data_IF_307252571105
#
_entry.id   IF_307252571105
#
_cell.length_a   1.000
_cell.length_b   1.000
_cell.length_c   1.000
_cell.angle_alpha   90.00
_cell.angle_beta   90.00
_cell.angle_gamma   90.00
#
_symmetry.space_group_name_H-M   'P 1'
#
loop_
_entity.id
_entity.type
_entity.pdbx_description
1 polymer ?
#
# COMPACT_ATOMS: atom_id res chain seq x y z
N UNK A 1 29.04 -24.52 21.49
CA UNK A 1 28.04 -24.31 22.01
C UNK A 1 27.86 -23.29 21.14
N UNK A 2 27.99 -22.12 20.97
CA UNK A 2 27.59 -21.01 20.68
C UNK A 2 27.75 -20.85 18.90
N UNK A 3 28.70 -21.79 17.98
CA UNK A 3 28.06 -22.40 17.11
C UNK A 3 27.14 -23.14 16.01
N UNK A 4 26.66 -24.22 17.08
CA UNK A 4 25.38 -25.01 17.14
C UNK A 4 24.20 -23.66 17.16
N UNK A 5 23.72 -22.77 18.11
CA UNK A 5 23.18 -22.03 18.03
C UNK A 5 23.06 -20.44 16.82
N UNK A 6 24.73 -20.26 16.27
CA UNK A 6 24.20 -19.42 14.94
C UNK A 6 23.72 -20.60 13.91
N UNK A 7 23.99 -21.89 13.71
CA UNK A 7 23.66 -22.27 12.66
C UNK A 7 22.46 -22.96 13.00
N UNK A 8 22.12 -22.73 13.99
CA UNK A 8 19.97 -23.12 14.12
C UNK A 8 19.39 -21.02 13.40
N UNK A 9 19.87 -20.36 14.31
CA UNK A 9 19.98 -19.10 13.72
C UNK A 9 19.66 -18.73 12.39
N UNK A 10 20.96 -19.45 11.58
CA UNK A 10 21.18 -18.90 10.29
C UNK A 10 20.24 -19.74 8.96
N UNK A 11 19.33 -21.04 9.65
CA UNK A 11 19.04 -22.21 8.84
C UNK A 11 17.44 -21.82 9.25
N UNK A 12 17.25 -20.83 10.86
CA UNK A 12 15.53 -20.21 10.87
C UNK A 12 15.71 -19.21 10.11
N UNK A 13 16.92 -18.30 10.04
CA UNK A 13 17.16 -17.05 8.84
C UNK A 13 16.79 -17.40 7.60
N UNK A 14 17.14 -18.23 6.70
CA UNK A 14 17.12 -18.68 5.67
C UNK A 14 15.91 -19.72 5.40
N UNK A 15 15.03 -19.62 5.96
CA UNK A 15 13.35 -20.46 6.14
C UNK A 15 12.36 -19.34 6.47
N UNK A 16 12.64 -18.24 6.96
CA UNK A 16 12.03 -17.24 7.48
C UNK A 16 11.62 -16.19 6.51
N UNK A 17 12.61 -16.15 5.73
CA UNK A 17 12.97 -15.03 4.46
C UNK A 17 13.04 -13.49 5.43
N UNK A 18 13.21 -13.20 6.15
CA UNK A 18 12.88 -11.93 7.58
C UNK A 18 14.07 -11.22 7.24
N UNK A 19 14.17 -9.89 6.93
CA UNK A 19 15.51 -9.37 7.47
C UNK A 19 15.62 -8.66 9.03
N UNK A 20 16.47 -8.94 9.88
CA UNK A 20 16.44 -9.23 11.06
C UNK A 20 17.05 -7.66 11.34
N UNK A 21 17.86 -7.05 10.80
CA UNK A 21 17.92 -5.10 11.34
C UNK A 21 17.14 -4.33 11.25
N UNK A 22 15.73 -4.65 10.13
CA UNK A 22 14.70 -4.11 9.40
C UNK A 22 13.61 -4.57 10.55
N UNK A 23 13.70 -5.99 10.97
CA UNK A 23 12.16 -6.32 12.11
C UNK A 23 12.96 -5.75 13.18
N UNK A 24 14.52 -5.44 14.10
CA UNK A 24 14.93 -5.16 15.13
C UNK A 24 14.25 -3.32 15.00
N UNK A 25 14.31 -2.74 13.75
CA UNK A 25 14.04 -1.34 13.59
C UNK A 25 12.56 -1.32 14.03
N UNK A 26 11.80 -2.54 13.16
CA UNK A 26 9.94 -2.28 13.26
C UNK A 26 9.70 -2.68 14.69
N UNK A 27 10.54 -3.46 15.74
CA UNK A 27 10.37 -3.67 17.14
C UNK A 27 10.84 -2.01 17.98
N UNK A 28 11.92 -1.59 17.55
CA UNK A 28 12.11 -0.47 18.37
C UNK A 28 11.28 0.74 18.04
N UNK A 29 10.81 1.16 17.02
CA UNK A 29 9.88 2.41 16.59
C UNK A 29 8.38 1.94 16.99
N UNK A 30 7.97 0.64 17.25
CA UNK A 30 7.08 0.09 17.73
C UNK A 30 6.44 0.41 19.30
N UNK A 31 7.65 0.18 19.95
CA UNK A 31 7.82 0.08 21.34
C UNK A 31 7.77 1.62 22.23
N UNK A 32 8.85 2.68 21.10
CA UNK A 32 8.69 4.46 21.04
C UNK A 32 7.13 4.21 21.10
N UNK A 33 6.49 3.80 20.03
CA UNK A 33 5.62 4.30 20.04
C UNK A 33 4.48 4.08 21.83
N UNK A 34 4.75 3.10 21.71
CA UNK A 34 3.72 2.83 22.60
C UNK A 34 4.01 3.23 24.08
N UNK A 35 5.20 3.39 24.55
CA UNK A 35 5.60 4.67 25.30
C UNK A 35 5.25 6.27 25.04
N UNK A 36 4.92 6.54 23.97
CA UNK A 36 4.92 7.86 23.66
C UNK A 36 2.98 7.98 23.69
N UNK A 37 2.52 6.80 23.20
CA UNK A 37 0.81 6.35 23.42
C UNK A 37 0.60 6.20 24.77
N UNK A 38 1.14 5.74 26.06
CA UNK A 38 1.00 5.67 27.67
C UNK A 38 1.06 7.07 28.17
N UNK A 39 2.07 7.52 27.49
CA UNK A 39 2.37 8.86 28.03
C UNK A 39 1.20 9.86 27.78
N UNK A 40 1.23 9.99 26.46
CA UNK A 40 -0.18 11.14 25.92
C UNK A 40 -1.49 10.41 26.32
N UNK A 41 -1.61 9.56 26.93
CA UNK A 41 -3.15 8.88 27.38
C UNK A 41 -3.49 9.39 28.83
N UNK A 42 -2.39 9.22 29.41
CA UNK A 42 -2.36 9.61 30.81
C UNK A 42 -2.53 8.60 31.67
N UNK A 43 -1.50 7.87 31.03
CA UNK A 43 -1.71 6.28 31.33
C UNK A 43 -2.44 5.17 31.56
N UNK A 44 -3.37 5.64 30.83
CA UNK A 44 -4.11 4.42 29.93
C UNK A 44 -3.78 3.06 29.74
N UNK A 45 -3.66 2.23 30.72
CA UNK A 45 -2.89 0.99 30.14
C UNK A 45 -3.75 0.17 28.87
N UNK A 46 -4.98 0.30 29.35
CA UNK A 46 -6.24 -0.09 28.45
C UNK A 46 -5.64 0.12 26.90
N UNK A 47 -5.78 1.38 26.52
CA UNK A 47 -5.55 1.86 25.38
C UNK A 47 -3.95 1.40 24.62
N UNK A 48 -3.15 0.97 25.52
CA UNK A 48 -1.69 0.16 25.33
C UNK A 48 -1.74 -1.11 25.18
N UNK A 49 -2.86 -1.72 25.88
CA UNK A 49 -3.25 -2.84 25.39
C UNK A 49 -3.83 -3.39 24.16
N UNK A 50 -4.66 -2.27 23.65
CA UNK A 50 -5.22 -2.58 22.59
C UNK A 50 -4.39 -2.34 21.33
N UNK A 51 -3.53 -1.51 21.79
CA UNK A 51 -2.46 -1.29 20.30
C UNK A 51 -1.40 -2.41 20.26
N UNK A 52 -1.31 -2.67 21.58
CA UNK A 52 -0.36 -4.00 21.33
C UNK A 52 -1.15 -4.70 20.79
N UNK A 53 -2.03 -5.93 20.98
CA UNK A 53 -2.59 -6.36 20.16
C UNK A 53 -3.09 -6.02 18.66
N UNK A 54 -3.33 -5.01 17.96
CA UNK A 54 -3.11 -4.18 17.01
C UNK A 54 -1.59 -4.67 16.21
N UNK A 55 -0.60 -4.17 16.95
CA UNK A 55 0.65 -4.38 16.48
C UNK A 55 0.93 -5.71 16.32
N UNK A 56 0.53 -6.73 17.49
CA UNK A 56 1.01 -8.51 17.03
C UNK A 56 -0.03 -8.66 15.90
N UNK A 57 -1.19 -8.35 15.81
CA UNK A 57 -1.51 -8.87 14.43
C UNK A 57 -0.81 -8.63 12.91
N UNK A 58 -0.77 -7.09 13.08
CA UNK A 58 -0.15 -6.74 12.06
C UNK A 58 1.10 -6.88 12.04
N UNK A 59 2.10 -7.31 12.19
CA UNK A 59 3.25 -7.97 12.56
C UNK A 59 2.84 -9.71 12.39
N UNK A 60 2.57 -10.31 12.83
CA UNK A 60 1.82 -11.78 12.35
C UNK A 60 1.41 -11.88 11.06
N UNK A 61 0.68 -11.11 10.49
CA UNK A 61 -0.18 -10.68 9.06
C UNK A 61 1.47 -9.97 8.32
N UNK A 62 2.05 -9.48 8.46
CA UNK A 62 3.56 -9.21 7.69
C UNK A 62 4.14 -10.20 7.64
N UNK A 63 4.64 -10.86 8.58
CA UNK A 63 5.80 -12.13 8.92
C UNK A 63 4.56 -13.53 7.62
N UNK A 64 3.45 -13.42 7.74
CA UNK A 64 2.94 -14.39 6.68
C UNK A 64 3.00 -13.57 5.59
N UNK A 65 2.89 -12.95 5.22
CA UNK A 65 3.00 -12.29 3.40
C UNK A 65 4.49 -12.36 3.05
N UNK A 66 5.37 -11.44 4.42
CA UNK A 66 7.05 -12.08 3.82
C UNK A 66 7.53 -13.48 3.16
N UNK A 67 6.56 -14.44 3.02
CA UNK A 67 6.99 -15.84 2.90
C UNK A 67 6.42 -15.87 1.50
N UNK A 68 5.84 -14.91 0.77
CA UNK A 68 5.00 -14.80 0.12
C UNK A 68 5.77 -14.95 -1.07
N UNK A 69 6.43 -15.73 -2.27
CA UNK A 69 7.19 -15.48 -3.36
C UNK A 69 6.32 -14.48 -4.21
N UNK A 70 7.56 -13.39 -4.60
CA UNK A 70 6.81 -11.73 -5.59
C UNK A 70 6.08 -12.26 -6.68
N UNK A 71 6.85 -13.30 -7.15
CA UNK A 71 6.12 -14.00 -8.52
C UNK A 71 4.49 -14.19 -8.35
N UNK A 72 4.49 -14.87 -7.20
CA UNK A 72 3.17 -15.33 -7.28
C UNK A 72 2.30 -13.67 -6.59
N UNK A 73 2.58 -13.10 -5.87
CA UNK A 73 1.96 -11.43 -5.62
C UNK A 73 1.88 -10.45 -7.05
N UNK A 74 2.88 -11.23 -8.12
CA UNK A 74 2.99 -10.20 -9.48
C UNK A 74 1.25 -10.99 -10.10
N UNK A 75 1.53 -12.36 -9.99
CA UNK A 75 0.51 -12.94 -10.61
C UNK A 75 -0.76 -12.60 -9.94
N UNK A 76 -1.11 -12.70 -8.98
CA UNK A 76 -2.42 -12.52 -8.18
C UNK A 76 -2.63 -10.78 -8.60
N UNK A 77 -1.53 -10.28 -8.71
CA UNK A 77 -2.56 -8.87 -8.58
C UNK A 77 -3.55 -8.23 -9.51
N UNK A 78 -3.93 -8.52 -11.17
CA UNK A 78 -4.86 -8.40 -11.34
C UNK A 78 -5.79 -8.90 -11.01
N UNK A 79 -6.05 -9.62 -9.95
CA UNK A 79 -7.33 -10.75 -9.40
C UNK A 79 -7.35 -10.01 -8.24
N UNK A 80 -6.57 -9.80 -7.46
CA UNK A 80 -6.32 -8.71 -6.10
C UNK A 80 -7.11 -7.07 -6.74
N UNK A 81 -6.85 -6.53 -7.95
CA UNK A 81 -7.37 -5.19 -8.32
C UNK A 81 -8.70 -5.31 -8.53
N UNK A 82 -9.51 -6.22 -9.26
CA UNK A 82 -10.59 -7.11 -9.02
C UNK A 82 -11.47 -6.59 -8.10
N UNK A 83 -11.09 -7.59 -7.19
CA UNK A 83 -11.40 -7.79 -6.13
C UNK A 83 -11.49 -6.09 -4.95
N UNK A 84 -10.68 -5.54 -5.10
CA UNK A 84 -10.12 -4.34 -4.83
C UNK A 84 -10.95 -3.42 -4.91
N UNK A 85 -11.60 -3.35 -6.19
CA UNK A 85 -12.48 -2.33 -7.00
C UNK A 85 -13.69 -2.89 -6.42
N UNK A 86 -13.93 -3.74 -6.63
CA UNK A 86 -15.35 -4.72 -6.24
C UNK A 86 -15.44 -3.76 -4.57
N UNK A 87 -14.70 -4.21 -3.91
CA UNK A 87 -14.67 -3.74 -2.09
C UNK A 87 -14.82 -2.13 -2.29
N UNK A 88 -14.04 -1.36 -3.13
CA UNK A 88 -14.74 0.36 -3.11
C UNK A 88 -15.88 0.76 -3.25
N UNK A 89 -16.22 -0.34 -3.95
CA UNK A 89 -17.88 -0.19 -4.61
C UNK A 89 -18.34 -0.44 -3.68
N UNK A 90 -18.29 -1.41 -2.91
CA UNK A 90 -19.37 -1.57 -1.60
C UNK A 90 -19.14 -0.92 -0.77
N UNK A 91 -17.87 -0.21 -0.94
CA UNK A 91 -17.87 1.07 0.39
C UNK A 91 -18.97 2.75 0.46
N UNK A 92 -18.52 2.48 -1.24
CA UNK A 92 -20.25 3.72 -1.81
C UNK A 92 -21.18 3.44 -1.66
N UNK A 93 -22.22 1.90 -0.83
CA UNK A 93 -23.01 2.34 -1.28
C UNK A 93 -23.41 1.33 0.82
N UNK A 94 -22.58 0.84 0.98
CA UNK A 94 -22.53 -0.29 2.15
C UNK A 94 -21.60 0.74 3.27
N UNK A 95 -20.77 1.52 2.90
CA UNK A 95 -19.59 1.93 3.97
C UNK A 95 -20.10 2.70 4.93
N UNK A 96 -19.49 2.67 6.57
CA UNK A 96 -19.85 3.63 7.63
C UNK A 96 -18.85 4.60 7.42
N UNK A 97 -19.80 6.12 8.08
CA UNK A 97 -18.90 7.12 8.02
C UNK A 97 -17.97 7.14 9.51
N UNK A 98 -16.29 7.67 9.06
CA UNK A 98 -16.07 8.19 10.36
C UNK A 98 -14.90 8.95 9.83
N UNK A 99 -14.87 9.94 10.64
CA UNK A 99 -14.14 11.67 10.81
C UNK A 99 -15.01 12.69 9.14
N UNK A 100 -16.22 12.24 9.30
CA UNK A 100 -17.39 13.42 8.26
C UNK A 100 -16.76 12.39 6.45
N UNK A 101 -16.14 11.22 6.29
CA UNK A 101 -16.56 9.96 5.27
C UNK A 101 -16.98 9.15 5.06
N UNK A 102 -17.48 8.76 4.31
CA UNK A 102 -17.87 7.11 4.34
C UNK A 102 -16.33 6.12 3.53
N UNK A 103 -15.78 5.99 3.92
CA UNK A 103 -14.27 5.02 4.27
C UNK A 103 -14.18 3.97 4.29
N UNK A 104 -15.24 2.96 5.43
CA UNK A 104 -15.24 1.95 5.86
C UNK A 104 -16.19 0.81 5.71
N UNK A 105 -15.78 -0.60 5.68
CA UNK A 105 -16.17 -1.64 6.01
C UNK A 105 -16.22 -1.88 7.14
N UNK A 106 -17.30 -1.92 8.03
CA UNK A 106 -17.68 -2.46 9.13
C UNK A 106 -18.09 -4.22 9.38
N UNK A 107 -17.12 -4.69 9.63
CA UNK A 107 -16.68 -5.90 9.61
C UNK A 107 -17.58 -6.74 11.16
N UNK A 108 -18.27 -5.65 11.87
CA UNK A 108 -18.60 -5.97 13.18
C UNK A 108 -17.21 -6.22 13.88
N UNK A 109 -16.67 -6.86 14.20
CA UNK A 109 -15.11 -7.16 15.04
C UNK A 109 -13.74 -6.01 14.41
N UNK A 110 -13.73 -5.91 13.38
CA UNK A 110 -12.57 -5.03 12.36
C UNK A 110 -13.30 -3.93 11.84
N UNK A 111 -12.85 -2.72 11.94
CA UNK A 111 -13.29 -1.63 10.75
C UNK A 111 -11.98 -1.93 9.54
N UNK A 112 -12.62 -2.30 8.21
CA UNK A 112 -11.39 -2.39 7.44
C UNK A 112 -11.64 -1.34 6.32
N UNK A 113 -11.00 -0.72 5.65
CA UNK A 113 -10.41 0.05 5.11
C UNK A 113 -10.31 -0.29 3.35
N UNK A 114 -10.76 -0.54 2.17
CA UNK A 114 -10.23 -1.45 1.36
C UNK A 114 -9.14 0.01 0.28
N UNK A 115 -9.45 1.18 0.68
CA UNK A 115 -8.33 2.07 0.12
C UNK A 115 -6.79 1.64 0.42
N UNK A 116 -6.53 1.32 2.07
CA UNK A 116 -5.35 0.76 2.66
C UNK A 116 -4.56 0.03 1.73
N UNK A 117 -5.41 -1.35 1.13
CA UNK A 117 -5.38 -2.02 0.81
C UNK A 117 -4.72 -2.08 -1.37
N UNK A 118 -5.17 -0.90 -1.79
CA UNK A 118 -5.12 -0.30 -2.94
C UNK A 118 -3.39 0.61 -2.74
N UNK A 119 -3.38 1.09 -2.25
CA UNK A 119 -1.86 1.62 -2.42
C UNK A 119 -0.79 0.30 -2.69
N UNK A 120 -0.99 -0.60 -2.03
CA UNK A 120 0.43 -1.91 -2.58
C UNK A 120 -0.25 -2.52 -3.76
N UNK A 121 -2.08 -2.72 -3.76
CA UNK A 121 -2.39 -3.47 -5.21
C UNK A 121 -2.27 -2.62 -6.48
N UNK A 122 -2.50 -1.22 -6.53
CA UNK A 122 -2.56 -0.46 -7.74
C UNK A 122 -0.98 -0.02 -8.56
N UNK A 123 0.30 -0.13 -7.67
CA UNK A 123 1.76 -0.27 -8.40
C UNK A 123 2.06 -1.81 -8.49
N UNK A 124 1.77 -2.46 -7.71
CA UNK A 124 1.84 -4.37 -7.84
C UNK A 124 1.14 -4.62 -9.64
N UNK A 125 -0.41 -4.34 -9.82
CA UNK A 125 -1.06 -4.79 -10.97
C UNK A 125 -0.07 -3.82 -12.23
N UNK A 126 0.15 -2.40 -12.13
CA UNK A 126 0.50 -1.43 -12.59
C UNK A 126 1.73 -2.68 -12.87
N UNK A 127 2.91 -2.61 -12.28
CA UNK A 127 3.69 -3.96 -12.57
C UNK A 127 4.25 -5.10 -13.48
N UNK A 128 2.84 -5.84 -13.04
CA UNK A 128 2.16 -6.50 -13.74
C UNK A 128 2.27 -6.43 -15.07
N UNK A 129 1.41 -5.61 -15.44
CA UNK A 129 0.97 -5.24 -16.84
C UNK A 129 2.11 -5.63 -17.34
N UNK A 130 3.08 -4.25 -16.89
CA UNK A 130 4.40 -3.51 -17.66
C UNK A 130 5.42 -5.16 -17.78
N UNK A 131 5.31 -6.12 -16.82
CA UNK A 131 6.34 -7.23 -16.70
C UNK A 131 6.54 -8.62 -17.81
N UNK A 132 5.10 -8.14 -18.15
CA UNK A 132 5.06 -9.24 -19.37
C UNK A 132 5.57 -8.94 -21.10
N UNK A 133 5.68 -7.40 -20.86
CA UNK A 133 6.22 -6.57 -22.51
C UNK A 133 7.48 -6.23 -22.49
N UNK A 134 7.94 -6.14 -23.39
CA UNK A 134 9.80 -5.40 -23.53
C UNK A 134 9.46 -3.77 -23.06
N UNK A 135 10.53 -3.69 -22.40
CA UNK A 135 10.48 -1.79 -21.97
C UNK A 135 11.26 -1.46 -22.90
N UNK A 136 11.31 -0.33 -23.77
CA UNK A 136 9.88 0.44 -23.60
C UNK A 136 8.30 0.09 -23.32
N UNK A 137 7.43 0.33 -22.67
CA UNK A 137 6.58 -0.42 -22.83
C UNK A 137 5.37 0.75 -23.89
N UNK A 138 5.02 -0.22 -25.06
CA UNK A 138 3.84 0.34 -25.88
C UNK A 138 2.64 1.39 -25.72
N UNK A 139 2.27 1.88 -26.40
CA UNK A 139 0.74 2.97 -25.87
C UNK A 139 -0.30 1.65 -25.53
N UNK A 140 -0.31 0.56 -25.69
CA UNK A 140 -1.88 0.29 -25.29
C UNK A 140 -1.43 -0.42 -23.50
N UNK A 141 -0.37 -0.68 -23.25
CA UNK A 141 -0.01 -1.23 -21.55
C UNK A 141 -0.14 0.12 -20.90
N UNK A 142 0.14 1.15 -21.45
CA UNK A 142 -0.04 2.53 -20.78
C UNK A 142 -0.85 2.79 -20.45
N UNK A 143 -1.79 2.85 -21.97
CA UNK A 143 -3.35 3.28 -21.32
C UNK A 143 -4.00 2.30 -21.00
N UNK A 144 -3.65 1.38 -20.51
CA UNK A 144 -4.65 0.21 -20.01
C UNK A 144 -4.03 -0.17 -18.40
N UNK A 145 -2.98 0.92 -18.16
CA UNK A 145 -1.90 1.29 -16.60
C UNK A 145 -2.96 2.64 -16.31
N UNK A 146 -3.16 3.26 -17.05
CA UNK A 146 -3.79 4.69 -16.89
C UNK A 146 -5.24 4.67 -16.61
N UNK A 147 -6.08 3.73 -17.59
CA UNK A 147 -7.37 3.13 -16.83
C UNK A 147 -7.59 3.15 -15.70
N UNK A 148 -6.54 1.44 -15.19
CA UNK A 148 -6.60 1.29 -14.78
C UNK A 148 -6.42 1.86 -13.09
N UNK A 149 -5.39 2.54 -13.17
CA UNK A 149 -5.06 4.11 -11.58
C UNK A 149 -6.22 4.68 -12.14
N UNK A 150 -7.00 5.51 -12.96
CA UNK A 150 -7.93 6.60 -12.96
C UNK A 150 -9.35 5.88 -12.31
N UNK A 151 -10.06 4.36 -12.66
CA UNK A 151 -10.66 3.94 -12.32
C UNK A 151 -10.94 4.15 -10.84
N UNK A 152 -9.65 3.45 -10.08
CA UNK A 152 -9.11 3.79 -8.58
C UNK A 152 -9.18 5.01 -7.65
N UNK A 153 -8.58 5.95 -8.86
CA UNK A 153 -8.47 6.75 -7.90
C UNK A 153 -9.96 7.92 -8.29
N UNK A 154 -10.82 7.64 -8.98
CA UNK A 154 -12.09 8.13 -8.74
C UNK A 154 -13.01 7.61 -7.93
N UNK A 155 -13.12 6.58 -7.64
CA UNK A 155 -13.39 5.85 -6.51
C UNK A 155 -13.27 6.22 -5.33
N UNK A 156 -12.18 6.36 -5.25
CA UNK A 156 -11.72 6.40 -3.70
C UNK A 156 -12.03 8.46 -3.54
N UNK A 157 -11.79 9.25 -4.89
CA UNK A 157 -11.97 10.59 -4.84
C UNK A 157 -13.72 10.92 -4.35
N UNK A 158 -14.31 9.89 -5.17
CA UNK A 158 -15.74 9.91 -4.52
C UNK A 158 -16.11 9.72 -3.10
N UNK A 159 -15.00 8.66 -2.31
CA UNK A 159 -15.41 8.69 -0.97
C UNK A 159 -14.44 9.62 -0.08
N UNK A 160 -14.88 11.15 -0.32
CA UNK A 160 -14.39 12.51 -0.07
C UNK A 160 -12.67 11.64 0.39
N UNK A 161 -12.18 11.11 -0.01
CA UNK A 161 -10.40 10.97 0.01
C UNK A 161 -9.47 11.27 -0.56
N UNK A 162 -9.15 12.73 -1.04
CA UNK A 162 -8.24 13.29 -2.10
C UNK A 162 -7.13 12.80 -1.50
N UNK A 163 -6.69 12.79 -0.66
CA UNK A 163 -4.88 12.48 -0.12
C UNK A 163 -4.99 11.31 -0.13
N UNK A 164 -5.76 10.20 -0.27
CA UNK A 164 -5.38 8.80 -0.41
C UNK A 164 -4.93 8.46 -1.72
N UNK A 165 -6.40 9.63 -2.61
CA UNK A 165 -6.53 8.83 -4.14
C UNK A 165 -5.76 9.99 -5.08
N UNK A 166 -4.96 10.98 -4.44
CA UNK A 166 -3.27 11.32 -5.02
C UNK A 166 -2.34 10.49 -4.65
N UNK A 167 -2.04 10.42 -3.54
CA UNK A 167 -1.06 9.07 -2.92
C UNK A 167 -1.25 7.87 -3.88
N UNK A 168 -2.24 7.28 -4.34
CA UNK A 168 -2.44 5.93 -5.07
C UNK A 168 -2.13 6.18 -6.56
N UNK A 169 -2.43 7.25 -7.28
CA UNK A 169 -2.59 7.98 -8.35
C UNK A 169 -0.89 8.26 -8.66
N UNK A 170 -0.63 8.20 -7.64
CA UNK A 170 0.98 9.21 -7.87
C UNK A 170 2.15 7.58 -7.95
N UNK A 171 1.40 6.79 -6.91
CA UNK A 171 2.56 5.45 -7.03
C UNK A 171 2.25 4.93 -8.27
N UNK A 172 0.65 4.74 -8.60
CA UNK A 172 1.03 4.20 -9.85
C UNK A 172 1.78 4.67 -11.14
N UNK A 173 1.67 6.00 -11.27
CA UNK A 173 2.33 6.89 -12.27
C UNK A 173 3.95 6.53 -12.00
N UNK A 174 4.32 6.93 -10.59
CA UNK A 174 5.35 6.56 -10.41
C UNK A 174 6.21 4.82 -11.51
N UNK A 175 5.81 3.81 -10.93
CA UNK A 175 5.46 2.74 -12.11
C UNK A 175 5.67 2.72 -13.10
N UNK A 176 4.99 3.38 -13.85
CA UNK A 176 4.64 3.77 -15.28
C UNK A 176 5.83 4.81 -15.34
N UNK A 177 6.79 5.76 -14.97
CA UNK A 177 7.59 6.79 -15.06
C UNK A 177 8.61 5.67 -15.46
N UNK A 178 9.07 4.86 -14.33
CA UNK A 178 10.19 3.65 -13.91
C UNK A 178 10.20 2.88 -14.86
N UNK A 179 9.36 2.73 -15.71
CA UNK A 179 9.39 1.68 -16.64
C UNK A 179 9.63 1.96 -18.00
N UNK A 180 10.32 3.21 -18.25
CA UNK A 180 11.04 3.71 -19.45
C UNK A 180 9.70 4.70 -20.13
N UNK A 181 8.62 4.52 -19.55
CA UNK A 181 7.89 5.14 -20.59
C UNK A 181 8.95 6.95 -21.15
N UNK A 182 8.94 6.59 -22.30
CA UNK A 182 10.09 7.86 -22.68
C UNK A 182 9.32 8.99 -23.08
N UNK A 183 9.92 9.96 -22.24
CA UNK A 183 9.67 11.31 -21.96
C UNK A 183 9.40 11.72 -23.37
N UNK A 184 9.26 11.49 -24.38
CA UNK A 184 9.18 11.98 -25.53
C UNK A 184 7.54 11.67 -25.95
N UNK A 185 6.59 11.29 -25.15
CA UNK A 185 5.19 11.80 -24.69
C UNK A 185 5.09 12.74 -23.78
N UNK A 186 5.74 13.15 -23.10
CA UNK A 186 6.33 14.26 -22.53
C UNK A 186 6.34 15.53 -23.16
N UNK A 187 6.92 15.89 -24.76
CA UNK A 187 6.93 16.80 -25.35
C UNK A 187 5.25 17.23 -25.27
N UNK A 188 4.53 17.13 -25.24
CA UNK A 188 3.14 17.52 -24.74
C UNK A 188 2.85 18.33 -23.50
N UNK A 189 3.70 20.20 -23.72
CA UNK A 189 3.62 21.00 -22.52
C UNK A 189 2.19 20.63 -21.74
N UNK A 190 1.31 19.89 -21.65
CA UNK A 190 0.11 20.01 -21.46
C UNK A 190 0.36 19.01 -20.08
N UNK A 191 0.74 17.69 -20.65
CA UNK A 191 1.36 16.64 -19.94
C UNK A 191 2.04 16.41 -18.89
N UNK A 192 2.89 17.54 -19.13
CA UNK A 192 4.23 18.30 -18.20
C UNK A 192 3.61 18.29 -16.94
N UNK A 193 2.23 19.61 -17.42
CA UNK A 193 1.70 20.63 -16.46
C UNK A 193 0.83 19.33 -15.56
N UNK A 194 0.33 18.49 -15.90
CA UNK A 194 -0.76 17.60 -15.60
C UNK A 194 0.22 16.31 -14.45
N UNK A 195 1.43 16.30 -14.88
CA UNK A 195 2.78 15.64 -14.31
C UNK A 195 2.98 16.59 -12.98
N UNK A 196 3.43 18.00 -13.45
CA UNK A 196 3.61 18.53 -12.39
C UNK A 196 3.03 18.43 -11.40
N UNK A 197 1.86 18.67 -11.55
CA UNK A 197 0.30 18.61 -10.80
C UNK A 197 -0.18 17.61 -9.52
N UNK A 198 0.30 16.26 -10.36
CA UNK A 198 -0.20 15.06 -9.82
C UNK A 198 1.51 15.22 -8.62
N UNK A 199 2.42 15.22 -8.92
CA UNK A 199 3.90 14.76 -8.00
C UNK A 199 3.94 16.35 -6.76
N UNK A 200 3.44 17.62 -7.13
CA UNK A 200 3.51 18.48 -6.49
C UNK A 200 2.49 19.39 -6.00
N UNK A 201 1.38 18.84 -6.23
CA UNK A 201 -0.19 19.47 -6.02
C UNK A 201 -0.41 18.90 -4.73
N UNK A 202 0.05 17.87 -4.20
CA UNK A 202 0.00 17.57 -2.84
C UNK A 202 0.28 17.97 -1.74
N UNK A 203 1.92 18.90 -2.14
CA UNK A 203 2.26 19.75 -1.33
C UNK A 203 1.92 21.21 -1.07
N UNK A 204 0.70 21.42 -1.92
CA UNK A 204 -0.09 23.37 -1.46
C UNK A 204 -0.95 23.38 -1.18
N UNK A 205 -1.70 22.19 -0.54
CA UNK A 205 -2.78 21.68 0.00
C UNK A 205 -2.59 21.26 1.60
N UNK A 206 -1.28 21.49 1.93
CA UNK A 206 -1.04 21.01 3.47
C UNK A 206 -0.71 22.42 3.66
#
# INVERSE_FOLDING_TARGET
MISYAYKIIIKFYKFFKIDTPLLILIILLSSLGLLILYSSSGGSLGLVYRQLFHLGLATSVMLVIAQIPPIIMLRSAPILMILGIFLLISVLFFGSSGGGAQRWLDLGLVRFQPSELMKIIVPMTIAAILSERSLPPGPAPIAISMLAIGIVVLLIARQPDLGTSLLIGASGVYVLFFSGVRVMLLKNKWLNFLLLITLFGGSLFL
#
